data_IF_558922022528
#
_entry.id   IF_558922022528
#
_cell.length_a   1.000
_cell.length_b   1.000
_cell.length_c   1.000
_cell.angle_alpha   90.00
_cell.angle_beta   90.00
_cell.angle_gamma   90.00
#
_symmetry.space_group_name_H-M   'P 1'
#
loop_
_entity.id
_entity.type
_entity.pdbx_description
1 polymer ?
#
# COMPACT_ATOMS: atom_id res chain seq x y z
N UNK A 1 -84.07 -27.03 0.51
CA UNK A 1 -85.09 -26.51 1.92
C UNK A 1 -83.88 -26.22 3.03
N UNK A 2 -83.99 -24.95 3.79
CA UNK A 2 -83.44 -25.00 4.80
C UNK A 2 -83.74 -25.93 5.73
N UNK A 3 -83.19 -26.06 6.86
CA UNK A 3 -83.45 -26.80 8.06
C UNK A 3 -84.59 -26.74 8.84
N UNK A 4 -85.03 -28.02 9.39
CA UNK A 4 -85.63 -27.77 10.08
C UNK A 4 -85.37 -26.65 11.44
N UNK A 5 -86.26 -25.61 12.14
CA UNK A 5 -85.90 -24.92 13.16
C UNK A 5 -86.30 -25.07 14.25
N UNK A 6 -85.88 -24.77 15.68
CA UNK A 6 -87.21 -25.31 16.74
C UNK A 6 -86.71 -23.42 17.54
N UNK A 7 -87.79 -23.20 17.54
CA UNK A 7 -88.19 -21.63 18.12
C UNK A 7 -87.30 -21.32 19.21
N UNK A 8 -87.66 -22.17 20.21
CA UNK A 8 -87.03 -21.98 22.12
C UNK A 8 -85.58 -21.66 21.54
N UNK A 9 -84.96 -22.95 21.28
CA UNK A 9 -83.49 -23.05 20.77
C UNK A 9 -83.29 -22.13 19.85
N UNK A 10 -83.57 -21.58 19.29
CA UNK A 10 -83.16 -20.35 17.94
C UNK A 10 -82.71 -19.44 18.93
N UNK A 11 -83.76 -18.88 19.69
CA UNK A 11 -84.17 -17.72 20.31
C UNK A 11 -82.57 -17.79 21.57
N UNK A 12 -82.49 -18.78 22.17
CA UNK A 12 -81.44 -18.69 23.43
C UNK A 12 -80.29 -18.74 22.45
N UNK A 13 -79.59 -19.26 21.29
CA UNK A 13 -78.86 -19.48 20.43
C UNK A 13 -78.53 -18.40 20.09
N UNK A 14 -79.41 -17.26 19.60
CA UNK A 14 -79.44 -15.93 19.17
C UNK A 14 -78.91 -14.68 20.32
N UNK A 15 -79.60 -14.84 21.47
CA UNK A 15 -79.40 -14.30 22.77
C UNK A 15 -77.71 -14.54 23.01
N UNK A 16 -77.00 -15.55 22.79
CA UNK A 16 -76.01 -16.28 23.22
C UNK A 16 -74.79 -15.84 22.21
N UNK A 17 -75.22 -15.91 21.17
CA UNK A 17 -74.32 -15.49 20.05
C UNK A 17 -74.02 -13.98 20.15
N UNK A 18 -75.26 -13.52 20.41
CA UNK A 18 -74.86 -11.96 20.67
C UNK A 18 -74.55 -11.17 21.99
N UNK A 19 -74.21 -12.23 23.13
CA UNK A 19 -73.66 -11.58 24.19
C UNK A 19 -72.70 -12.22 24.04
N UNK A 20 -71.89 -13.05 23.36
CA UNK A 20 -70.43 -13.40 23.01
C UNK A 20 -69.72 -12.60 21.73
N UNK A 21 -70.69 -12.37 20.97
CA UNK A 21 -70.08 -11.32 19.99
C UNK A 21 -69.90 -10.44 20.84
N UNK A 22 -70.64 -8.98 21.48
CA UNK A 22 -69.99 -8.15 22.07
C UNK A 22 -68.69 -8.24 23.10
N UNK A 23 -68.61 -9.67 23.83
CA UNK A 23 -67.32 -9.66 24.57
C UNK A 23 -66.50 -10.05 23.59
N UNK A 24 -66.31 -10.84 22.95
CA UNK A 24 -65.23 -10.68 21.83
C UNK A 24 -64.61 -9.93 21.07
N UNK A 25 -66.17 -8.55 20.69
CA UNK A 25 -65.47 -7.63 20.11
C UNK A 25 -64.90 -6.78 21.23
N UNK A 26 -65.28 -6.44 22.39
CA UNK A 26 -64.12 -6.04 23.56
C UNK A 26 -63.08 -6.53 23.66
N UNK A 27 -63.11 -7.57 23.95
CA UNK A 27 -61.54 -8.08 23.77
C UNK A 27 -60.87 -8.02 22.64
N UNK A 28 -61.12 -7.77 21.58
CA UNK A 28 -60.38 -7.47 19.81
C UNK A 28 -60.24 -5.81 20.03
N UNK A 29 -61.13 -5.29 20.82
CA UNK A 29 -60.61 -3.74 20.61
C UNK A 29 -59.79 -3.85 21.70
N UNK A 30 -59.58 -3.92 22.98
CA UNK A 30 -58.69 -4.14 23.70
C UNK A 30 -56.91 -4.51 23.51
N UNK A 31 -56.98 -5.75 22.40
CA UNK A 31 -55.58 -6.23 22.09
C UNK A 31 -55.13 -5.50 21.03
N UNK A 32 -55.87 -4.56 20.18
CA UNK A 32 -55.85 -3.93 19.08
C UNK A 32 -55.33 -2.61 19.77
N UNK A 33 -55.66 -1.88 21.35
CA UNK A 33 -54.99 -1.40 21.12
C UNK A 33 -53.92 -1.27 22.18
N UNK A 34 -53.64 -2.37 22.30
CA UNK A 34 -52.57 -2.84 22.97
C UNK A 34 -51.38 -3.10 22.29
N UNK A 35 -51.56 -3.72 20.92
CA UNK A 35 -50.39 -3.94 19.99
C UNK A 35 -50.13 -2.31 19.71
N UNK A 36 -51.21 -1.25 19.25
CA UNK A 36 -51.16 0.05 19.04
C UNK A 36 -49.86 0.60 19.86
N UNK A 37 -49.89 0.73 20.95
CA UNK A 37 -49.30 1.24 22.46
C UNK A 37 -47.92 0.50 22.11
N UNK A 38 -47.68 -0.58 22.36
CA UNK A 38 -46.41 -1.04 22.46
C UNK A 38 -45.58 -1.07 20.68
N UNK A 39 -46.15 -0.76 19.67
CA UNK A 39 -46.14 -0.40 18.75
C UNK A 39 -45.21 1.23 18.46
N UNK A 40 -46.04 1.85 18.99
CA UNK A 40 -45.84 3.32 19.55
C UNK A 40 -44.69 3.46 20.88
N UNK A 41 -44.54 2.93 21.63
CA UNK A 41 -43.30 3.02 22.70
C UNK A 41 -41.96 2.17 22.07
N UNK A 42 -42.39 1.02 20.88
CA UNK A 42 -41.03 0.70 20.46
C UNK A 42 -40.20 1.98 19.37
N UNK A 43 -41.11 2.81 18.88
CA UNK A 43 -40.89 4.07 18.11
C UNK A 43 -40.36 4.80 18.57
N UNK A 44 -41.25 5.88 19.53
CA UNK A 44 -40.90 6.94 20.09
C UNK A 44 -41.66 6.94 21.56
N UNK A 45 -41.21 5.56 22.34
CA UNK A 45 -41.76 5.22 23.72
C UNK A 45 -39.67 6.08 24.30
N UNK A 46 -39.95 6.86 26.09
CA UNK A 46 -39.19 7.25 26.22
C UNK A 46 -37.73 6.53 26.72
N UNK A 47 -37.68 5.19 26.45
CA UNK A 47 -36.57 4.19 26.36
C UNK A 47 -36.05 3.73 25.03
N UNK A 48 -37.10 4.16 24.14
CA UNK A 48 -36.33 3.96 22.83
C UNK A 48 -35.32 5.08 22.15
N UNK A 49 -35.93 6.57 23.11
CA UNK A 49 -35.54 7.35 22.73
C UNK A 49 -33.97 7.92 23.35
N UNK A 50 -34.04 7.56 24.66
CA UNK A 50 -33.05 7.47 25.76
C UNK A 50 -31.77 6.62 25.32
N UNK A 51 -32.59 5.64 24.73
CA UNK A 51 -30.79 4.15 23.79
C UNK A 51 -30.37 5.29 23.02
N UNK A 52 -31.49 5.31 21.58
CA UNK A 52 -30.86 6.36 20.41
C UNK A 52 -29.68 7.54 21.37
N UNK A 53 -30.03 8.17 22.03
CA UNK A 53 -29.57 9.08 22.52
C UNK A 53 -28.12 8.49 23.39
N UNK A 54 -27.97 7.82 24.32
CA UNK A 54 -27.13 7.08 24.63
C UNK A 54 -26.06 6.62 23.45
N UNK A 55 -26.55 5.72 23.05
CA UNK A 55 -25.55 5.05 21.77
C UNK A 55 -25.16 6.41 20.73
N UNK A 56 -25.78 7.23 20.60
CA UNK A 56 -25.11 8.76 19.80
C UNK A 56 -23.89 9.27 20.63
N UNK A 57 -24.31 9.28 22.23
CA UNK A 57 -23.39 10.01 23.08
C UNK A 57 -22.37 9.04 22.95
N UNK A 58 -22.51 7.68 23.27
CA UNK A 58 -21.12 6.89 23.31
C UNK A 58 -20.48 7.42 21.95
N UNK A 59 -21.13 6.99 21.19
CA UNK A 59 -20.35 6.76 19.60
C UNK A 59 -19.64 8.00 19.56
N UNK A 60 -19.78 9.55 19.60
CA UNK A 60 -19.41 10.27 20.03
C UNK A 60 -18.06 10.33 20.44
N UNK A 61 -17.92 10.08 21.72
CA UNK A 61 -17.26 9.58 22.85
C UNK A 61 -15.63 8.91 22.15
N UNK A 62 -16.48 7.79 21.70
CA UNK A 62 -15.70 6.77 20.70
C UNK A 62 -14.86 7.32 19.70
N UNK A 63 -15.33 8.15 18.99
CA UNK A 63 -14.60 9.13 17.74
C UNK A 63 -14.06 10.31 17.68
N UNK A 64 -14.14 10.93 19.63
CA UNK A 64 -12.73 11.75 20.10
C UNK A 64 -11.87 11.01 20.80
N UNK A 65 -11.92 9.78 21.38
CA UNK A 65 -10.92 8.97 21.65
C UNK A 65 -10.04 8.16 20.14
N UNK A 66 -10.72 8.04 19.40
CA UNK A 66 -10.24 7.43 18.02
C UNK A 66 -9.42 9.01 17.51
N UNK A 67 -9.67 9.86 17.48
CA UNK A 67 -9.09 11.19 17.11
C UNK A 67 -7.69 11.18 18.32
N UNK A 68 -7.78 11.39 19.18
CA UNK A 68 -6.48 11.76 19.82
C UNK A 68 -5.44 10.19 19.75
N UNK A 69 -6.18 9.19 19.74
CA UNK A 69 -4.88 8.01 19.72
C UNK A 69 -4.30 7.95 17.78
N UNK A 70 -5.62 8.53 16.94
CA UNK A 70 -4.75 8.88 15.94
C UNK A 70 -3.43 10.26 15.63
N UNK A 71 -3.50 11.15 16.70
CA UNK A 71 -2.84 12.77 16.89
C UNK A 71 -1.41 11.92 17.83
N UNK A 72 -1.96 10.91 18.89
CA UNK A 72 -0.62 10.46 19.39
C UNK A 72 0.23 9.59 17.95
N UNK A 73 -0.41 8.71 17.29
CA UNK A 73 0.38 8.02 16.61
C UNK A 73 1.15 8.81 15.20
N UNK A 74 0.16 9.89 15.16
CA UNK A 74 0.79 11.33 13.83
C UNK A 74 2.15 11.93 14.40
N UNK A 75 2.25 11.91 15.81
CA UNK A 75 3.52 12.73 16.65
C UNK A 75 4.51 11.33 16.54
N UNK A 76 4.00 10.13 16.60
CA UNK A 76 5.17 9.07 16.43
C UNK A 76 5.81 8.56 15.62
N UNK A 77 5.09 8.93 14.01
CA UNK A 77 5.18 8.98 12.50
C UNK A 77 5.88 10.02 12.24
N UNK A 78 5.99 11.31 12.59
CA UNK A 78 6.68 12.18 12.36
C UNK A 78 8.06 12.35 13.01
N UNK A 79 8.00 12.00 14.29
CA UNK A 79 9.31 11.84 14.69
C UNK A 79 10.15 10.95 13.99
N UNK A 80 9.84 9.43 13.89
CA UNK A 80 10.31 8.74 13.07
C UNK A 80 10.82 8.99 11.77
N UNK A 81 10.19 9.43 11.29
CA UNK A 81 10.33 9.80 9.56
C UNK A 81 11.50 11.26 9.79
N UNK A 82 11.65 11.94 10.54
CA UNK A 82 12.64 13.24 10.70
C UNK A 82 13.98 12.09 11.76
N UNK A 83 13.89 11.20 12.04
CA UNK A 83 15.05 10.43 12.29
C UNK A 83 15.33 9.52 10.76
N UNK A 84 14.64 8.77 10.34
CA UNK A 84 14.71 8.18 9.24
C UNK A 84 15.34 9.31 7.88
N UNK A 85 15.33 10.80 7.70
CA UNK A 85 15.78 11.80 7.09
C UNK A 85 17.04 11.98 7.50
N UNK A 86 17.59 12.01 8.65
CA UNK A 86 18.53 12.29 9.03
C UNK A 86 19.54 10.91 8.58
N UNK A 87 19.10 10.09 8.76
CA UNK A 87 19.99 8.59 8.37
C UNK A 87 20.08 8.44 6.76
N UNK A 88 19.34 9.34 5.69
CA UNK A 88 19.24 8.97 4.72
C UNK A 88 19.96 9.97 4.22
N UNK A 89 20.38 11.30 4.73
CA UNK A 89 21.02 12.62 4.74
C UNK A 89 22.41 12.25 4.74
N UNK A 90 22.74 11.52 5.57
CA UNK A 90 24.05 10.64 5.98
C UNK A 90 24.69 9.61 4.86
N UNK A 91 23.75 9.18 4.56
CA UNK A 91 24.10 8.01 3.57
C UNK A 91 24.34 8.43 2.01
N UNK A 92 23.38 9.17 1.77
CA UNK A 92 23.35 10.37 0.57
C UNK A 92 24.65 11.39 0.63
N UNK A 93 25.09 11.73 1.50
CA UNK A 93 26.50 11.79 2.00
C UNK A 93 28.02 11.58 1.90
N UNK A 94 27.90 10.50 2.39
CA UNK A 94 29.12 9.37 2.02
C UNK A 94 28.83 8.36 0.76
N UNK A 95 27.50 8.31 0.43
CA UNK A 95 27.53 7.71 -1.29
C UNK A 95 28.60 8.75 -2.28
N UNK A 96 27.67 10.08 -2.38
CA UNK A 96 28.25 11.32 -2.95
C UNK A 96 29.99 11.16 -2.47
N UNK A 97 30.63 11.10 -1.30
CA UNK A 97 31.80 11.34 -1.44
C UNK A 97 32.48 10.05 -1.54
N UNK A 98 32.11 9.00 -2.36
CA UNK A 98 32.16 7.66 -2.66
C UNK A 98 32.50 7.98 -4.38
N UNK A 99 31.24 8.34 -4.45
CA UNK A 99 31.29 8.52 -6.02
C UNK A 99 32.22 9.49 -6.78
N UNK A 100 32.29 10.70 -6.17
CA UNK A 100 33.71 11.86 -5.67
C UNK A 100 34.75 10.99 -6.15
N UNK A 101 35.18 10.16 -5.46
CA UNK A 101 36.21 9.13 -5.06
C UNK A 101 36.69 8.42 -6.32
N UNK A 102 35.57 7.81 -6.65
CA UNK A 102 35.87 6.89 -8.17
C UNK A 102 36.26 7.40 -9.33
N UNK A 103 34.79 8.62 -9.18
CA UNK A 103 35.09 9.77 -10.22
C UNK A 103 36.09 10.17 -10.85
N UNK A 104 37.14 10.94 -9.48
CA UNK A 104 38.74 11.29 -9.55
C UNK A 104 39.44 10.30 -10.18
N UNK A 105 39.05 8.83 -9.47
CA UNK A 105 40.23 8.41 -9.75
C UNK A 105 40.12 7.31 -11.44
N UNK A 106 38.88 7.64 -11.52
CA UNK A 106 38.36 7.21 -13.41
C UNK A 106 39.08 8.37 -14.18
N UNK A 107 39.00 9.74 -13.73
CA UNK A 107 39.25 10.61 -14.68
C UNK A 107 41.07 10.26 -14.86
N UNK A 108 41.49 10.24 -13.74
CA UNK A 108 42.94 9.99 -13.54
C UNK A 108 43.51 9.11 -14.69
N UNK A 109 42.92 7.96 -14.61
CA UNK A 109 42.95 6.40 -15.28
C UNK A 109 43.16 6.94 -16.89
N UNK A 110 41.93 7.78 -17.41
CA UNK A 110 41.51 7.98 -18.53
C UNK A 110 42.84 9.29 -18.95
N UNK A 111 43.41 10.50 -18.05
CA UNK A 111 44.40 11.18 -18.48
C UNK A 111 45.85 10.23 -18.44
N UNK A 112 45.87 9.16 -17.92
CA UNK A 112 46.87 8.42 -18.31
C UNK A 112 46.90 8.19 -19.24
N UNK A 113 45.72 7.02 -19.56
CA UNK A 113 45.50 6.47 -21.31
C UNK A 113 46.01 7.40 -22.35
N UNK A 114 45.09 8.91 -21.91
CA UNK A 114 45.52 9.65 -23.39
C UNK A 114 46.73 10.14 -23.61
N UNK A 115 47.74 10.42 -22.30
CA UNK A 115 49.11 10.78 -21.62
C UNK A 115 49.82 9.65 -22.83
N UNK A 116 49.30 7.77 -22.31
CA UNK A 116 50.01 6.76 -23.11
C UNK A 116 49.82 7.07 -24.76
N UNK A 117 48.48 7.36 -25.09
CA UNK A 117 48.24 7.37 -26.52
C UNK A 117 49.32 8.70 -27.14
N UNK A 118 49.61 9.63 -26.49
CA UNK A 118 50.00 11.19 -26.89
C UNK A 118 51.57 10.51 -27.25
N UNK A 119 52.12 9.64 -26.03
CA UNK A 119 53.71 8.98 -26.82
C UNK A 119 53.65 8.35 -27.98
N UNK A 120 52.45 6.86 -28.01
CA UNK A 120 52.37 6.26 -28.74
C UNK A 120 51.99 7.03 -30.28
N UNK A 121 51.31 8.13 -30.32
CA UNK A 121 50.82 8.31 -31.70
C UNK A 121 51.78 9.57 -32.25
N UNK A 122 53.63 9.39 -31.36
CA UNK A 122 54.83 9.89 -31.95
C UNK A 122 55.77 8.72 -33.14
N UNK A 123 55.14 7.64 -33.13
CA UNK A 123 55.80 6.36 -33.17
C UNK A 123 55.12 6.39 -35.05
N UNK A 124 53.19 7.02 -35.02
CA UNK A 124 52.65 6.73 -36.25
C UNK A 124 53.27 7.35 -37.50
N UNK A 125 52.98 6.33 -38.52
CA UNK A 125 53.56 7.23 -39.81
C UNK A 125 52.79 8.03 -40.51
N UNK A 126 52.84 8.92 -40.59
CA UNK A 126 52.42 10.18 -41.51
C UNK A 126 52.88 10.22 -42.80
N UNK A 127 52.13 10.82 -43.49
CA UNK A 127 52.67 11.14 -45.15
C UNK A 127 54.26 11.43 -45.48
N UNK A 128 54.73 12.18 -44.50
CA UNK A 128 55.93 12.73 -44.69
C UNK A 128 57.34 11.81 -44.07
N UNK A 129 56.82 10.72 -42.99
CA UNK A 129 57.84 9.71 -42.82
C UNK A 129 57.53 8.53 -43.22
N UNK A 130 57.05 8.35 -44.00
CA UNK A 130 56.14 6.92 -44.93
C UNK A 130 57.36 6.31 -45.62
N UNK A 131 58.45 6.96 -46.76
CA UNK A 131 59.73 6.14 -47.29
C UNK A 131 60.53 6.06 -46.31
N UNK A 132 61.08 6.59 -45.55
CA UNK A 132 61.81 5.95 -44.43
C UNK A 132 61.46 5.07 -43.52
N UNK A 133 59.85 4.82 -42.77
CA UNK A 133 59.37 3.78 -42.57
C UNK A 133 59.79 2.36 -42.94
N UNK A 134 59.51 2.25 -44.32
CA UNK A 134 58.98 1.46 -45.95
C UNK A 134 60.52 0.89 -45.27
N UNK A 135 61.69 1.66 -46.03
CA UNK A 135 63.21 0.98 -45.22
C UNK A 135 63.54 0.73 -44.62
N UNK A 136 62.87 1.27 -43.09
CA UNK A 136 63.16 1.03 -42.24
C UNK A 136 62.62 -0.65 -41.79
N UNK A 137 62.09 -1.01 -41.94
CA UNK A 137 60.67 -2.12 -42.31
C UNK A 137 61.29 -3.34 -42.81
N UNK A 138 62.06 -3.11 -44.10
CA UNK A 138 62.62 -4.08 -45.00
C UNK A 138 64.16 -4.67 -44.20
N UNK A 139 64.59 -3.44 -43.72
CA UNK A 139 65.92 -3.90 -43.08
C UNK A 139 66.05 -4.64 -41.69
N UNK A 140 64.57 -4.53 -41.19
CA UNK A 140 64.92 -5.00 -39.70
C UNK A 140 63.52 -6.22 -39.68
N UNK A 141 63.50 -6.68 -40.60
CA UNK A 141 62.51 -8.29 -40.17
C UNK A 141 62.06 -8.39 -38.35
N UNK A 142 61.30 -8.44 -37.72
CA UNK A 142 60.63 -8.45 -36.56
C UNK A 142 59.85 -9.45 -36.34
N UNK A 143 60.42 -10.66 -35.78
CA UNK A 143 59.61 -12.00 -35.67
C UNK A 143 59.02 -11.96 -33.98
N UNK A 144 57.91 -12.85 -34.72
CA UNK A 144 56.52 -12.79 -33.22
C UNK A 144 56.71 -14.56 -32.79
N UNK A 145 57.30 -15.58 -33.51
CA UNK A 145 57.55 -16.25 -32.94
C UNK A 145 57.94 -16.96 -31.31
N UNK A 146 57.09 -17.42 -30.75
CA UNK A 146 57.53 -17.52 -29.13
C UNK A 146 57.23 -18.97 -28.59
N UNK A 147 57.25 -19.94 -27.87
CA UNK A 147 56.68 -21.08 -27.53
C UNK A 147 56.34 -20.92 -26.19
N UNK A 148 55.66 -21.85 -25.86
CA UNK A 148 55.13 -21.86 -24.39
C UNK A 148 55.92 -23.42 -23.38
N UNK A 149 55.79 -23.56 -22.33
CA UNK A 149 56.38 -24.91 -21.37
C UNK A 149 55.22 -25.10 -21.37
N UNK A 150 55.12 -26.06 -20.56
CA UNK A 150 53.77 -26.96 -19.77
C UNK A 150 53.94 -26.27 -18.81
N UNK A 151 54.52 -25.23 -17.84
CA UNK A 151 54.62 -24.80 -17.16
C UNK A 151 54.23 -23.35 -17.15
N UNK A 152 53.58 -22.89 -18.66
CA UNK A 152 52.99 -21.58 -18.74
C UNK A 152 54.42 -20.70 -19.29
N UNK A 153 55.81 -21.02 -18.93
CA UNK A 153 56.93 -20.14 -19.33
C UNK A 153 57.27 -19.96 -20.61
N UNK A 154 57.37 -18.68 -21.23
CA UNK A 154 56.90 -18.05 -22.76
C UNK A 154 58.71 -18.27 -23.05
N UNK A 155 59.01 -19.23 -23.89
CA UNK A 155 60.21 -19.82 -24.46
C UNK A 155 60.31 -18.81 -25.89
N UNK A 156 61.66 -17.54 -26.18
CA UNK A 156 61.53 -17.34 -27.42
C UNK A 156 62.73 -17.45 -28.14
N UNK A 157 62.83 -17.71 -29.67
CA UNK A 157 63.62 -17.72 -30.04
C UNK A 157 64.38 -16.69 -31.32
#
# INVERSE_FOLDING_TARGET
MPPAVDPAEFFVLTERYRQYRQTVGALRQEFASEVRRKAYEARSGVLAERRVREAAEEHRALMAWNQEENRRLQQQRIARLQLEARDQELRQAEDQAQRAREKQAWVQLKEQEVLQLQEEAKNFITRENLEARIEEALDSPKNYNWAITREGQVVRN
#
